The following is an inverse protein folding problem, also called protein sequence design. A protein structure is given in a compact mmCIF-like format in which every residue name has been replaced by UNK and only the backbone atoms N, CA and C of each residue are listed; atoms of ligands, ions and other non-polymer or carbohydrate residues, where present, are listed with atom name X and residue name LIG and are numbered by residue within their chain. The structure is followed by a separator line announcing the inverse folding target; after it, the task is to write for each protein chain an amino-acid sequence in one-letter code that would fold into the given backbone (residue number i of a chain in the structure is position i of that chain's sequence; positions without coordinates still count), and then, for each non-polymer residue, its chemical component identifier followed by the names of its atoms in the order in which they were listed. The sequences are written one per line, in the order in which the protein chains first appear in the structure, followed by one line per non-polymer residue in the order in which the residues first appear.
data_IF_264398763867
#
_entry.id   IF_264398763867
#
_cell.length_a   1.000
_cell.length_b   1.000
_cell.length_c   1.000
_cell.angle_alpha   90.00
_cell.angle_beta   90.00
_cell.angle_gamma   90.00
#
_symmetry.space_group_name_H-M   'P 1'
#
loop_
_entity.id
_entity.type
_entity.pdbx_description
1 polymer ?
#
# COMPACT_ATOMS: atom_id res chain seq x y z
N UNK A 1 -11.71 0.97 3.82
CA UNK A 1 -10.47 1.13 4.63
C UNK A 1 -9.31 0.36 3.84
N UNK A 2 -9.02 -1.01 3.36
CA UNK A 2 -8.16 -1.66 2.33
C UNK A 2 -8.27 -1.05 1.29
N UNK A 3 -8.62 -0.53 0.53
CA UNK A 3 -8.44 0.13 -1.09
C UNK A 3 -8.39 1.29 -0.66
N UNK A 4 -8.06 2.36 0.63
CA UNK A 4 -7.46 3.35 0.56
C UNK A 4 -5.87 3.14 1.00
N UNK A 5 -5.52 2.26 1.88
CA UNK A 5 -4.35 1.75 1.68
C UNK A 5 -3.82 1.08 0.96
N UNK A 6 -4.42 0.68 -0.11
CA UNK A 6 -3.75 0.35 -1.77
C UNK A 6 -3.48 1.26 -2.37
N UNK A 7 -3.87 2.42 -2.00
CA UNK A 7 -4.13 3.39 -3.08
C UNK A 7 -2.40 4.32 -2.95
N UNK A 8 -2.20 4.06 -1.70
CA UNK A 8 -0.27 4.50 -1.38
C UNK A 8 0.33 3.80 -2.01
N UNK A 9 -0.02 2.69 -2.85
CA UNK A 9 1.22 1.45 -3.65
C UNK A 9 1.56 2.09 -5.21
N UNK A 10 2.83 1.94 -5.21
CA UNK A 10 3.83 2.38 -6.21
C UNK A 10 4.60 1.19 -6.69
N UNK A 11 4.08 0.85 -7.85
CA UNK A 11 5.31 -0.03 -8.70
C UNK A 11 6.76 0.39 -9.40
N UNK A 12 7.60 -0.46 -8.60
CA UNK A 12 9.05 -0.24 -9.04
C UNK A 12 9.67 -1.14 -9.40
N UNK A 13 10.97 -1.36 -10.06
CA UNK A 13 11.50 -2.44 -10.56
C UNK A 13 11.71 -2.74 -11.87
N UNK A 14 12.11 -3.76 -12.29
CA UNK A 14 11.57 -4.66 -13.75
C UNK A 14 12.51 -3.90 -14.66
N UNK A 15 13.58 -3.39 -14.33
CA UNK A 15 15.14 -2.90 -15.39
C UNK A 15 13.97 -1.61 -16.30
N UNK A 16 14.74 -1.41 -17.62
CA UNK A 16 14.55 -0.16 -18.52
C UNK A 16 13.91 -0.83 -19.54
N UNK A 17 13.70 0.31 -19.74
CA UNK A 17 13.30 -0.04 -21.46
C UNK A 17 11.40 -0.45 -20.98
N UNK A 18 10.96 -0.98 -22.32
CA UNK A 18 9.33 -1.29 -22.62
C UNK A 18 8.76 -2.22 -21.62
N UNK A 19 10.19 -3.78 -21.49
CA UNK A 19 10.05 -4.40 -20.18
C UNK A 19 9.25 -3.92 -19.10
N UNK A 20 10.50 -3.23 -18.43
CA UNK A 20 10.22 -2.51 -17.14
C UNK A 20 9.39 -1.77 -16.80
N UNK A 21 8.95 -1.18 -17.88
CA UNK A 21 7.66 -0.67 -18.31
C UNK A 21 6.67 -1.32 -18.03
N UNK A 22 6.23 -2.66 -19.03
CA UNK A 22 5.34 -3.30 -18.68
C UNK A 22 5.50 -4.21 -17.56
N UNK A 23 6.31 -4.59 -17.09
CA UNK A 23 6.16 -5.36 -15.33
C UNK A 23 5.80 -4.17 -13.85
N UNK A 24 6.05 -2.98 -14.29
CA UNK A 24 5.22 -1.68 -13.60
C UNK A 24 4.17 -1.83 -13.64
N UNK A 25 3.91 -1.51 -14.89
CA UNK A 25 2.37 -1.33 -15.60
C UNK A 25 1.05 -2.69 -14.86
N UNK A 26 1.73 -3.97 -14.97
CA UNK A 26 1.22 -4.86 -15.04
C UNK A 26 0.94 -5.35 -13.14
N UNK A 27 2.25 -4.98 -12.58
CA UNK A 27 2.14 -5.08 -11.18
C UNK A 27 1.15 -4.20 -10.45
N UNK A 28 1.26 -3.17 -11.14
CA UNK A 28 -0.07 -1.73 -10.52
C UNK A 28 -1.63 -2.55 -10.81
N UNK A 29 -1.26 -3.03 -11.97
CA UNK A 29 -2.84 -3.89 -12.45
C UNK A 29 -3.43 -4.65 -11.50
N UNK A 30 -2.44 -5.81 -11.32
CA UNK A 30 -3.02 -6.34 -10.36
C UNK A 30 -3.34 -6.37 -9.25
N UNK A 31 -2.37 -5.30 -8.08
CA UNK A 31 -2.50 -4.50 -7.32
C UNK A 31 -3.93 -3.86 -7.62
N UNK A 32 -4.37 -3.04 -8.14
CA UNK A 32 -5.70 -2.12 -8.11
C UNK A 32 -6.78 -3.21 -8.58
N UNK A 33 -6.77 -4.36 -9.01
CA UNK A 33 -7.56 -5.82 -9.39
C UNK A 33 -7.55 -6.35 -8.29
N UNK A 34 -6.72 -6.34 -7.68
CA UNK A 34 -6.92 -7.04 -6.17
C UNK A 34 -7.39 -6.29 -5.23
N UNK A 35 -7.21 -5.08 -5.45
CA UNK A 35 -8.17 -3.73 -4.89
C UNK A 35 -9.87 -3.74 -4.79
N UNK A 36 -9.97 -4.18 -5.99
CA UNK A 36 -11.48 -3.43 -6.59
C UNK A 36 -12.35 -5.52 -6.79
N UNK A 37 -11.68 -6.65 -6.95
CA UNK A 37 -12.49 -7.26 -6.60
C UNK A 37 -12.90 -8.44 -5.28
N UNK A 38 -12.44 -7.53 -4.46
CA UNK A 38 -13.16 -7.15 -3.20
C UNK A 38 -14.12 -6.64 -3.44
N UNK A 39 -15.68 -7.39 -3.76
CA UNK A 39 -16.58 -6.51 -4.04
C UNK A 39 -17.32 -5.83 -2.69
N UNK A 40 -18.45 -4.76 -2.86
CA UNK A 40 -18.92 -3.93 -2.01
C UNK A 40 -19.82 -4.61 -1.43
N UNK A 41 -20.24 -5.72 -2.06
CA UNK A 41 -21.22 -7.05 -1.63
C UNK A 41 -20.11 -8.37 -0.39
N UNK A 42 -19.20 -8.27 -0.44
CA UNK A 42 -18.35 -8.82 0.58
C UNK A 42 -19.29 -8.28 2.39
N UNK A 43 -19.32 -8.81 2.97
CA UNK A 43 -19.74 -8.98 4.51
C UNK A 43 -18.79 -8.00 4.84
N UNK A 44 -19.39 -6.94 5.74
CA UNK A 44 -18.25 -5.78 6.44
C UNK A 44 -17.80 -6.36 7.04
N UNK A 45 -17.75 -7.19 8.22
CA UNK A 45 -16.52 -8.08 8.93
C UNK A 45 -15.25 -8.73 8.11
N UNK A 46 -15.71 -9.35 6.94
CA UNK A 46 -14.69 -10.05 5.86
C UNK A 46 -14.04 -8.38 5.63
N UNK A 47 -14.44 -7.38 4.91
CA UNK A 47 -13.50 -6.32 4.67
C UNK A 47 -13.16 -5.46 5.62
N UNK A 48 -13.10 -5.86 7.09
CA UNK A 48 -12.94 -5.64 8.28
C UNK A 48 -11.25 -6.09 8.40
N UNK A 49 -11.49 -7.72 8.89
CA UNK A 49 -10.25 -8.68 8.66
C UNK A 49 -9.56 -8.31 7.54
N UNK A 50 -9.88 -8.34 6.21
CA UNK A 50 -9.20 -7.85 5.45
C UNK A 50 -8.16 -6.72 5.52
N UNK A 51 -8.75 -5.45 6.31
CA UNK A 51 -8.05 -4.06 6.20
C UNK A 51 -7.07 -4.42 6.98
N UNK A 52 -6.95 -4.75 8.20
CA UNK A 52 -6.27 -5.28 9.27
C UNK A 52 -5.06 -5.85 8.95
N UNK A 53 -5.60 -7.21 8.17
CA UNK A 53 -4.80 -8.08 8.06
C UNK A 53 -3.52 -7.63 6.91
N UNK A 54 -3.93 -6.30 6.13
CA UNK A 54 -3.06 -5.49 5.15
C UNK A 54 -2.07 -4.12 6.15
N UNK A 55 -3.23 -4.20 7.28
CA UNK A 55 -2.59 -3.18 7.84
C UNK A 55 -1.25 -3.66 8.61
N UNK A 56 -1.44 -5.07 8.91
CA UNK A 56 -0.39 -5.55 10.41
C UNK A 56 0.62 -6.17 9.35
N UNK A 57 0.65 -6.62 7.67
CA UNK A 57 1.14 -7.42 6.79
C UNK A 57 2.77 -6.94 6.41
N UNK A 58 3.48 -7.15 6.31
CA UNK A 58 5.13 -6.41 6.23
C UNK A 58 5.20 -6.87 4.52
N UNK A 59 4.42 -7.94 4.07
CA UNK A 59 4.69 -8.51 2.97
C UNK A 59 2.74 -8.57 1.93
N UNK A 60 1.85 -7.93 3.07
CA UNK A 60 0.88 -7.51 2.02
C UNK A 60 0.74 -6.80 0.38
N UNK A 61 2.09 -6.43 0.17
CA UNK A 61 2.18 -5.64 -0.83
C UNK A 61 3.03 -6.24 -1.71
N UNK A 62 3.32 -6.47 -3.21
CA UNK A 62 4.60 -7.07 -3.63
C UNK A 62 5.05 -6.20 -4.82
N UNK A 63 6.20 -6.18 -4.99
CA UNK A 63 6.91 -4.68 -6.21
C UNK A 63 6.12 -3.38 -5.60
N UNK A 64 6.08 -3.04 -4.33
CA UNK A 64 5.76 -1.73 -3.69
C UNK A 64 6.84 -1.07 -3.19
N UNK A 65 7.44 0.16 -3.77
CA UNK A 65 8.50 0.93 -3.20
C UNK A 65 7.98 1.15 -1.88
N UNK A 66 6.59 1.85 -1.44
CA UNK A 66 6.35 2.31 -0.19
C UNK A 66 6.88 1.51 1.19
N UNK A 67 6.48 0.29 0.12
CA UNK A 67 6.38 -1.05 1.36
C UNK A 67 7.49 -1.52 1.36
N UNK A 68 8.61 -1.83 0.36
CA UNK A 68 10.05 -2.11 0.36
C UNK A 68 10.75 -0.67 1.30
N UNK A 69 10.50 0.29 1.72
CA UNK A 69 10.88 1.56 2.15
C UNK A 69 10.55 1.34 3.71
N UNK A 70 9.39 1.26 3.87
CA UNK A 70 8.83 1.09 5.33
C UNK A 70 9.35 -0.77 6.02
N UNK A 71 9.59 -1.52 5.13
CA UNK A 71 10.51 -2.76 5.75
C UNK A 71 11.80 -2.60 5.94
N UNK A 72 12.33 -1.38 5.46
CA UNK A 72 13.40 -0.61 5.20
C UNK A 72 14.49 -1.94 4.17
N UNK A 73 13.88 -2.55 3.26
CA UNK A 73 14.98 -3.64 2.73
C UNK A 73 14.86 -2.76 1.09
N UNK A 74 15.20 -1.31 1.06
CA UNK A 74 15.17 -0.59 -0.24
C UNK A 74 15.36 0.96 0.54
N UNK A 75 16.50 1.93 0.53
CA UNK A 75 16.28 3.15 0.57
C UNK A 75 16.13 3.85 -0.97
N UNK A 76 15.02 4.85 -1.23
CA UNK A 76 15.44 5.59 -1.99
C UNK A 76 15.88 6.18 -2.88
N UNK A 77 17.38 6.40 -2.07
CA UNK A 77 18.77 6.86 -3.11
C UNK A 77 19.42 5.18 -3.52
N UNK A 78 19.34 4.09 -3.13
CA UNK A 78 19.51 3.06 -3.65
C UNK A 78 18.72 2.41 -4.91
N UNK A 79 17.77 3.11 -5.28
CA UNK A 79 16.85 2.50 -6.26
C UNK A 79 17.56 3.43 -7.84
N UNK A 80 17.51 2.02 -8.20
CA UNK A 80 18.36 3.03 -9.78
C UNK A 80 16.86 3.89 -10.69
N UNK A 81 17.41 4.63 -11.31
CA UNK A 81 16.66 5.52 -12.22
C UNK A 81 15.79 4.39 -12.78
N UNK A 82 16.69 3.63 -13.14
CA UNK A 82 15.46 3.04 -14.62
C UNK A 82 14.34 1.93 -13.92
N UNK A 83 14.95 1.74 -12.72
CA UNK A 83 13.64 0.55 -11.68
C UNK A 83 12.34 1.83 -11.57
N UNK A 84 12.74 3.15 -11.23
CA UNK A 84 11.87 4.19 -10.86
C UNK A 84 10.24 3.79 -11.61
N UNK A 85 9.28 3.90 -11.37
CA UNK A 85 7.31 4.26 -12.28
C UNK A 85 8.15 5.65 -13.02
N UNK A 86 7.65 6.15 -14.27
CA UNK A 86 7.58 7.60 -14.71
C UNK A 86 7.75 8.22 -14.42
N UNK A 87 6.16 8.30 -12.91
CA UNK A 87 5.63 9.47 -12.86
C UNK A 87 7.03 9.73 -11.50
N UNK A 88 7.72 9.58 -10.86
CA UNK A 88 9.16 9.98 -10.24
C UNK A 88 10.07 9.68 -11.26
N UNK A 89 10.55 9.24 -12.30
CA UNK A 89 11.60 9.64 -13.36
C UNK A 89 11.38 10.92 -13.57
N UNK A 90 9.86 12.03 -13.80
CA UNK A 90 9.74 13.11 -14.47
C UNK A 90 10.11 13.83 -13.29
N UNK A 91 10.14 14.06 -12.25
CA UNK A 91 10.69 14.38 -11.17
C UNK A 91 11.96 14.34 -10.53
N UNK A 92 12.48 15.93 -10.22
CA UNK A 92 13.84 16.49 -9.36
C UNK A 92 13.97 15.19 -8.43
N UNK A 93 14.93 15.21 -7.58
CA UNK A 93 15.19 14.52 -6.52
C UNK A 93 14.71 15.24 -5.42
N UNK A 94 14.46 15.86 -5.14
CA UNK A 94 13.74 16.79 -3.71
C UNK A 94 12.41 16.26 -4.16
N UNK A 95 11.53 16.92 -5.38
CA UNK A 95 9.87 16.75 -5.51
C UNK A 95 10.02 15.01 -5.34
N UNK A 96 10.98 13.79 -6.21
CA UNK A 96 10.88 12.49 -5.59
C UNK A 96 10.95 12.38 -4.16
N UNK A 97 11.76 12.57 -3.25
CA UNK A 97 11.66 12.29 -1.89
C UNK A 97 10.43 13.03 -1.26
N UNK A 98 10.03 14.18 -1.65
CA UNK A 98 8.43 14.82 -1.28
C UNK A 98 7.56 13.90 -1.63
N UNK A 99 7.93 13.80 -2.85
CA UNK A 99 6.35 12.70 -3.19
C UNK A 99 6.17 11.50 -2.38
N UNK A 100 7.60 10.69 -2.55
CA UNK A 100 7.52 9.05 -1.28
C UNK A 100 7.29 9.56 -0.08
N UNK A 101 7.56 10.26 0.17
CA UNK A 101 7.78 10.76 1.96
C UNK A 101 5.96 10.99 2.01
N UNK A 102 5.48 11.87 1.25
CA UNK A 102 4.06 11.86 1.53
C UNK A 102 2.98 11.07 1.58
N UNK A 103 3.38 9.76 0.55
CA UNK A 103 2.68 8.66 0.83
C UNK A 103 3.39 7.14 1.66
N UNK A 104 4.06 7.99 2.30
CA UNK A 104 4.54 7.34 3.25
C UNK A 104 3.99 7.75 4.85
N UNK A 105 3.35 8.88 4.95
CA UNK A 105 2.98 9.25 5.61
C UNK A 105 1.66 9.40 5.44
N UNK A 106 1.00 8.97 4.47
CA UNK A 106 -0.78 8.76 4.12
C UNK A 106 -0.58 7.38 4.82
N UNK A 107 0.37 6.20 4.02
CA UNK A 107 -0.08 4.62 4.33
C UNK A 107 0.03 4.69 6.10
N UNK A 108 1.38 5.36 6.55
CA UNK A 108 0.79 5.09 7.99
C UNK A 108 -0.11 5.49 8.58
N UNK A 109 -1.02 6.66 8.31
CA UNK A 109 -1.64 7.48 8.74
C UNK A 109 -3.43 6.07 8.44
N UNK A 110 -3.27 5.41 7.17
CA UNK A 110 -4.35 4.91 6.89
C UNK A 110 -4.23 3.46 7.92
N UNK A 111 -2.95 3.16 8.07
CA UNK A 111 -2.71 2.20 8.88
C UNK A 111 -3.06 2.12 10.30
N UNK A 112 -2.93 3.24 11.35
CA UNK A 112 -3.28 3.89 12.33
C UNK A 112 -4.49 3.85 12.32
N UNK A 113 -5.44 4.50 11.51
CA UNK A 113 -6.36 4.52 11.52
C UNK A 113 -7.48 2.96 11.35
N UNK A 114 -6.53 2.56 10.52
CA UNK A 114 -7.36 0.72 10.18
C UNK A 114 -6.77 -0.02 11.91
N UNK A 115 -5.98 0.06 12.46
CA UNK A 115 -5.59 -0.89 13.86
C UNK A 115 -6.67 0.07 14.61
N UNK A 116 -7.13 1.08 15.07
CA UNK A 116 -8.11 2.00 15.81
C UNK A 116 -8.96 1.43 15.61
N UNK A 117 -9.66 1.78 14.29
CA UNK A 117 -11.04 0.97 14.28
C UNK A 117 -11.68 -0.54 14.71
N UNK A 118 -10.74 -1.18 14.69
CA UNK A 118 -9.83 -2.67 14.60
C UNK A 118 -10.25 -3.04 16.35
N UNK A 119 -9.67 -2.09 16.99
CA UNK A 119 -9.55 -2.41 18.20
C UNK A 119 -10.80 -1.49 19.15
N UNK A 120 -11.59 -0.47 18.58
CA UNK A 120 -13.11 0.03 19.20
C UNK A 120 -13.85 -1.09 18.55
N UNK A 121 -13.96 -1.83 17.64
CA UNK A 121 -14.74 -2.63 17.04
C UNK A 121 -15.26 -4.10 18.05
N UNK A 122 -13.41 -4.76 18.54
CA UNK A 122 -13.32 -5.45 19.27
C UNK A 122 -13.99 -4.89 20.90
N UNK A 123 -13.72 -4.00 21.26
CA UNK A 123 -14.11 -3.62 22.52
C UNK A 123 -15.75 -3.13 22.36
N UNK A 124 -16.13 -2.66 21.61
CA UNK A 124 -17.74 -2.81 21.54
C UNK A 124 -18.51 -4.25 21.76
N UNK A 125 -18.05 -4.88 20.53
CA UNK A 125 -18.27 -6.66 21.40
C UNK A 125 -18.23 -7.03 22.27
N UNK A 126 -17.21 -6.94 23.22
CA UNK A 126 -17.19 -7.08 24.39
C UNK A 126 -18.25 -6.53 25.65
N UNK A 127 -18.57 -5.31 25.12
CA UNK A 127 -19.27 -4.80 26.17
C UNK A 127 -21.00 -5.18 25.52
N UNK A 128 -21.17 -5.02 24.47
CA UNK A 128 -22.40 -5.86 24.32
C UNK A 128 -22.69 -7.35 24.38
N UNK A 129 -21.61 -8.24 24.85
CA UNK A 129 -21.71 -9.87 25.51
C UNK A 129 -21.70 -10.05 27.06
N UNK A 130 -21.48 -8.36 27.64
CA UNK A 130 -21.75 -8.46 29.24
C UNK A 130 -22.62 -7.92 29.93
N UNK A 131 -23.92 -7.49 28.75
CA UNK A 131 -25.45 -7.21 28.70
C UNK A 131 -26.62 -8.43 28.64
#
# INVERSE_FOLDING_TARGET
MASKLGSTYLAYGGGEGQAGQKFREDSARVQAETESKVSKDAPMAAQADRAMNKAINSAAYSNDLIQSIENESVKLEEVKEQDLPESLKKMTVAERKKEVEKRLSERKAIRAEILELSKNAMNLSKSNALN
#
